data_IF_808884105629
#
_entry.id   IF_808884105629
#
_cell.length_a   1.000
_cell.length_b   1.000
_cell.length_c   1.000
_cell.angle_alpha   90.00
_cell.angle_beta   90.00
_cell.angle_gamma   90.00
#
_symmetry.space_group_name_H-M   'P 1'
#
loop_
_entity.id
_entity.type
_entity.pdbx_description
1 polymer ?
#
# COMPACT_ATOMS: atom_id res chain seq x y z
N UNK A 1 25.19 18.49 19.38
CA UNK A 1 23.94 18.90 18.38
C UNK A 1 23.20 17.72 17.87
N UNK A 2 24.13 17.46 16.39
CA UNK A 2 23.73 16.28 15.76
C UNK A 2 23.40 14.63 16.50
N UNK A 3 24.76 14.46 17.56
CA UNK A 3 25.11 13.56 18.68
C UNK A 3 23.33 13.27 18.69
N UNK A 4 23.02 14.09 19.86
CA UNK A 4 21.89 14.54 20.57
C UNK A 4 20.61 14.25 19.72
N UNK A 5 20.50 14.52 18.20
CA UNK A 5 19.48 14.76 17.97
C UNK A 5 19.19 12.83 16.69
N UNK A 6 20.43 12.26 16.51
CA UNK A 6 21.16 10.41 16.47
C UNK A 6 19.95 10.47 17.69
N UNK A 7 20.53 10.05 18.67
CA UNK A 7 20.18 9.62 19.73
C UNK A 7 18.98 9.85 20.34
N UNK A 8 17.73 10.96 19.84
CA UNK A 8 16.81 11.17 20.49
C UNK A 8 15.69 10.41 19.42
N UNK A 9 16.09 10.28 17.90
CA UNK A 9 15.65 9.78 16.96
C UNK A 9 15.35 8.30 16.98
N UNK A 10 16.51 7.51 17.38
CA UNK A 10 16.30 6.07 17.76
C UNK A 10 15.90 5.58 19.02
N UNK A 11 16.22 6.59 20.25
CA UNK A 11 15.14 6.31 21.13
C UNK A 11 13.80 6.84 21.18
N UNK A 12 12.80 7.69 20.19
CA UNK A 12 12.02 7.51 19.78
C UNK A 12 11.41 6.44 18.64
N UNK A 13 12.10 5.86 17.91
CA UNK A 13 12.47 4.85 16.92
C UNK A 13 12.37 3.22 17.80
N UNK A 14 13.41 3.45 18.93
CA UNK A 14 13.10 2.34 19.68
C UNK A 14 11.62 2.05 20.70
N UNK A 15 11.20 2.96 21.03
CA UNK A 15 10.01 3.30 22.01
C UNK A 15 8.77 2.61 21.27
N UNK A 16 8.72 3.37 19.97
CA UNK A 16 8.23 3.24 19.05
C UNK A 16 7.88 1.43 18.26
N UNK A 17 9.15 0.70 18.61
CA UNK A 17 9.36 -0.46 18.33
C UNK A 17 8.87 -1.05 18.91
N UNK A 18 9.34 -1.06 20.66
CA UNK A 18 8.81 -1.49 21.54
C UNK A 18 7.26 -1.12 22.22
N UNK A 19 6.40 -0.40 21.77
CA UNK A 19 5.13 0.10 22.10
C UNK A 19 4.75 -1.11 20.76
N UNK A 20 5.00 -1.36 19.25
CA UNK A 20 4.51 -2.14 18.61
C UNK A 20 4.78 -3.63 19.15
N UNK A 21 6.17 -4.24 19.52
CA UNK A 21 5.87 -5.32 20.29
C UNK A 21 5.70 -5.89 21.02
N UNK A 22 4.81 -4.99 21.85
CA UNK A 22 4.04 -5.20 22.75
C UNK A 22 2.48 -5.53 22.47
N UNK A 23 2.31 -4.94 21.43
CA UNK A 23 0.96 -5.14 20.76
C UNK A 23 1.24 -6.61 20.12
N UNK A 24 2.22 -6.49 19.74
CA UNK A 24 2.78 -8.07 18.56
C UNK A 24 2.89 -9.06 20.07
N UNK A 25 3.18 -8.84 21.36
CA UNK A 25 3.22 -10.10 22.01
C UNK A 25 1.69 -10.75 22.67
N UNK A 26 0.46 -10.02 22.26
CA UNK A 26 -1.30 -10.71 22.03
C UNK A 26 -1.42 -10.20 20.62
N UNK A 27 -1.29 -10.16 19.86
CA UNK A 27 -1.98 -10.12 18.49
C UNK A 27 -3.51 -10.24 19.29
N UNK A 28 -4.21 -9.08 19.15
CA UNK A 28 -5.54 -9.16 20.03
C UNK A 28 -6.46 -9.76 19.22
N UNK A 29 -7.37 -10.59 19.65
CA UNK A 29 -8.71 -11.51 18.70
C UNK A 29 -9.40 -10.50 17.52
N UNK A 30 -9.36 -9.69 17.63
CA UNK A 30 -9.49 -8.39 16.58
C UNK A 30 -8.57 -8.56 15.03
N UNK A 31 -7.19 -8.83 15.35
CA UNK A 31 -6.06 -8.74 14.67
C UNK A 31 -6.12 -10.38 14.12
N UNK A 32 -6.31 -11.41 14.98
CA UNK A 32 -6.55 -12.73 14.46
C UNK A 32 -7.41 -12.86 13.36
N UNK A 33 -8.98 -12.48 13.77
CA UNK A 33 -10.18 -12.04 13.11
C UNK A 33 -10.25 -11.59 11.89
N UNK A 34 -9.66 -10.37 11.50
CA UNK A 34 -8.88 -9.48 10.57
C UNK A 34 -8.07 -10.58 9.48
N UNK A 35 -7.35 -10.94 10.15
CA UNK A 35 -6.51 -11.68 8.95
C UNK A 35 -7.17 -12.98 8.66
N UNK A 36 -7.83 -13.86 9.45
CA UNK A 36 -8.98 -14.93 9.00
C UNK A 36 -9.55 -14.39 8.20
N UNK A 37 -10.46 -12.82 8.42
CA UNK A 37 -11.24 -12.98 7.35
C UNK A 37 -10.48 -12.90 6.07
N UNK A 38 -9.43 -11.67 5.81
CA UNK A 38 -8.66 -11.52 5.06
C UNK A 38 -8.50 -12.60 4.34
N UNK A 39 -8.25 -13.74 4.49
CA UNK A 39 -7.76 -14.93 4.08
C UNK A 39 -8.76 -15.69 3.36
N UNK A 40 -10.12 -16.11 4.44
CA UNK A 40 -11.27 -16.53 4.03
C UNK A 40 -11.91 -15.69 2.72
N UNK A 41 -12.15 -14.14 2.50
CA UNK A 41 -12.52 -13.77 1.76
C UNK A 41 -11.52 -13.63 0.28
N UNK A 42 -10.08 -13.78 0.47
CA UNK A 42 -9.59 -13.92 -0.85
C UNK A 42 -9.36 -15.42 -1.12
N UNK A 43 -9.94 -16.10 -0.30
CA UNK A 43 -9.46 -17.75 -0.95
C UNK A 43 -11.21 -17.61 -1.40
N UNK A 44 -12.18 -17.04 -1.07
CA UNK A 44 -13.61 -17.89 -1.95
C UNK A 44 -13.78 -16.49 -2.98
N UNK A 45 -12.95 -15.26 -3.27
CA UNK A 45 -12.93 -14.76 -4.27
C UNK A 45 -12.11 -15.41 -5.54
N UNK A 46 -11.07 -16.51 -4.99
CA UNK A 46 -10.00 -17.11 -5.75
C UNK A 46 -10.85 -18.46 -6.59
N UNK A 47 -11.35 -18.91 -5.33
CA UNK A 47 -12.56 -19.95 -4.97
C UNK A 47 -13.57 -19.68 -6.58
N UNK A 48 -14.50 -18.52 -6.22
CA UNK A 48 -15.34 -18.01 -7.10
C UNK A 48 -14.61 -17.23 -8.56
N UNK A 49 -13.33 -17.84 -8.89
CA UNK A 49 -12.60 -16.99 -10.20
C UNK A 49 -12.98 -14.97 -10.13
N UNK A 50 -13.26 -14.34 -9.06
CA UNK A 50 -13.39 -13.38 -8.90
C UNK A 50 -12.26 -12.48 -9.01
N UNK A 51 -11.66 -11.96 -10.01
CA UNK A 51 -10.43 -10.76 -9.66
C UNK A 51 -10.39 -10.15 -8.63
N UNK A 52 -9.13 -10.72 -7.86
CA UNK A 52 -8.52 -9.68 -6.83
C UNK A 52 -8.27 -8.29 -7.38
N UNK A 53 -9.31 -7.32 -7.67
CA UNK A 53 -8.74 -6.12 -7.78
C UNK A 53 -9.18 -5.26 -7.05
N UNK A 54 -8.24 -4.00 -7.27
CA UNK A 54 -8.08 -2.94 -6.48
C UNK A 54 -9.02 -2.47 -5.08
N UNK A 55 -10.57 -2.65 -5.69
CA UNK A 55 -11.77 -2.17 -5.34
C UNK A 55 -12.55 -2.95 -4.64
N UNK A 56 -12.20 -4.16 -4.53
CA UNK A 56 -12.45 -5.30 -3.48
C UNK A 56 -11.95 -5.51 -2.42
N UNK A 57 -10.44 -5.43 -3.03
CA UNK A 57 -9.13 -5.01 -1.48
C UNK A 57 -9.49 -4.23 -0.68
N UNK A 58 -10.40 -2.88 -1.71
CA UNK A 58 -10.92 -1.75 0.03
C UNK A 58 -12.26 -2.15 0.25
N UNK A 59 -12.84 -2.86 -0.17
CA UNK A 59 -13.84 -3.77 1.00
C UNK A 59 -13.14 -4.26 2.14
N UNK A 60 -12.32 -5.18 1.61
CA UNK A 60 -11.41 -6.48 2.52
C UNK A 60 -11.05 -5.14 3.53
N UNK A 61 -10.32 -4.06 3.46
CA UNK A 61 -9.76 -3.48 4.03
C UNK A 61 -10.87 -2.75 5.39
N UNK A 62 -11.99 -2.41 5.06
CA UNK A 62 -12.98 -1.17 5.55
C UNK A 62 -13.16 -2.27 7.14
N UNK A 63 -13.20 -3.62 7.17
CA UNK A 63 -13.41 -4.15 8.30
C UNK A 63 -12.08 -3.36 9.48
N UNK A 64 -11.05 -4.50 8.63
CA UNK A 64 -10.09 -3.94 9.36
C UNK A 64 -9.73 -2.35 10.36
N UNK A 65 -9.98 -1.22 9.35
CA UNK A 65 -9.87 -0.13 9.52
C UNK A 65 -10.83 0.37 10.62
N UNK A 66 -12.47 -0.34 10.32
CA UNK A 66 -13.20 0.00 11.70
C UNK A 66 -12.97 -0.54 13.14
N UNK A 67 -11.96 -2.06 13.14
CA UNK A 67 -11.66 -2.31 14.40
C UNK A 67 -10.38 -1.76 14.83
N UNK A 68 -9.79 -1.39 14.14
CA UNK A 68 -8.81 -0.56 14.66
C UNK A 68 -9.37 0.55 15.43
N UNK A 69 -10.51 1.45 15.06
CA UNK A 69 -10.72 2.57 15.52
C UNK A 69 -10.25 3.65 14.76
N UNK A 70 -10.18 3.54 13.93
CA UNK A 70 -9.13 4.67 12.93
C UNK A 70 -9.65 4.72 11.77
N UNK A 71 -11.00 5.11 11.34
CA UNK A 71 -12.09 4.58 10.25
C UNK A 71 -11.53 5.96 9.61
N UNK A 72 -11.91 7.38 10.31
CA UNK A 72 -11.91 7.91 9.64
C UNK A 72 -10.56 8.85 9.19
N UNK A 73 -9.33 8.34 9.32
CA UNK A 73 -8.19 8.36 9.26
C UNK A 73 -7.69 7.61 8.57
N UNK A 74 -7.95 6.31 8.12
CA UNK A 74 -8.42 5.32 7.01
C UNK A 74 -8.82 5.78 5.71
N UNK A 75 -10.27 6.29 5.48
CA UNK A 75 -11.09 7.05 4.83
C UNK A 75 -9.72 7.95 3.85
N UNK A 76 -9.35 8.81 5.01
CA UNK A 76 -8.95 10.17 4.10
C UNK A 76 -7.33 9.75 3.76
N UNK A 77 -6.92 8.69 3.84
CA UNK A 77 -5.30 8.17 3.01
C UNK A 77 -4.87 7.09 2.22
N UNK A 78 -6.77 6.27 2.68
CA UNK A 78 -6.78 5.01 1.64
C UNK A 78 -7.75 5.78 0.65
N UNK A 79 -9.09 6.16 0.51
CA UNK A 79 -9.50 6.45 -0.48
C UNK A 79 -9.17 7.59 -1.74
N UNK A 80 -8.32 8.55 -1.62
CA UNK A 80 -7.38 9.25 -2.40
C UNK A 80 -6.12 8.74 -3.03
N UNK A 81 -5.58 7.21 -2.38
CA UNK A 81 -4.75 6.25 -2.81
C UNK A 81 -5.56 5.44 -4.24
N UNK A 82 -6.77 4.91 -3.69
CA UNK A 82 -7.72 4.02 -4.15
C UNK A 82 -8.07 4.76 -5.41
N UNK A 83 -8.45 5.80 -5.52
CA UNK A 83 -9.23 6.42 -6.61
C UNK A 83 -8.35 6.98 -7.74
N UNK A 84 -6.99 7.01 -7.17
CA UNK A 84 -5.96 7.57 -8.40
C UNK A 84 -5.45 6.04 -9.21
N UNK A 85 -5.45 5.20 -8.44
CA UNK A 85 -4.97 3.75 -8.12
C UNK A 85 -6.05 3.04 -9.51
N UNK A 86 -7.11 3.25 -9.21
CA UNK A 86 -8.40 3.03 -10.24
C UNK A 86 -8.33 3.70 -11.24
N UNK A 87 -8.11 5.14 -11.36
CA UNK A 87 -8.06 6.01 -12.56
C UNK A 87 -6.66 6.05 -13.21
N UNK A 88 -5.80 5.04 -13.02
CA UNK A 88 -4.71 4.57 -13.54
C UNK A 88 -5.03 3.49 -14.48
N UNK A 89 -5.66 2.28 -13.53
CA UNK A 89 -6.52 0.93 -14.29
C UNK A 89 -7.33 1.29 -15.33
N UNK A 90 -8.31 2.15 -15.49
CA UNK A 90 -8.79 2.75 -16.47
C UNK A 90 -8.09 3.52 -17.57
N UNK A 91 -7.16 4.26 -17.20
CA UNK A 91 -6.50 4.53 -18.21
C UNK A 91 -5.71 4.09 -18.98
N UNK A 92 -5.27 2.71 -17.88
CA UNK A 92 -3.90 2.18 -18.82
C UNK A 92 -5.17 1.02 -19.50
N UNK A 93 -6.55 0.52 -20.04
CA UNK A 93 -7.47 0.42 -20.69
C UNK A 93 -7.05 0.44 -22.22
N UNK A 94 -7.04 2.00 -22.38
CA UNK A 94 -7.06 2.65 -23.37
C UNK A 94 -5.38 2.72 -24.23
N UNK A 95 -4.71 1.63 -23.60
CA UNK A 95 -2.96 1.82 -24.05
C UNK A 95 -3.09 1.33 -25.53
N UNK A 96 -3.67 -0.37 -25.20
CA UNK A 96 -4.40 -1.08 -26.79
C UNK A 96 -4.83 -0.12 -27.69
N UNK A 97 -5.65 0.98 -27.63
CA UNK A 97 -6.40 1.81 -28.72
C UNK A 97 -5.25 2.89 -28.99
N UNK A 98 -4.12 3.30 -28.33
CA UNK A 98 -3.56 4.16 -29.07
C UNK A 98 -3.02 4.17 -30.73
N UNK A 99 -3.11 2.76 -31.26
CA UNK A 99 -3.16 3.10 -32.59
C UNK A 99 -1.50 2.58 -33.32
N UNK A 100 -0.94 2.83 -31.89
CA UNK A 100 0.95 2.54 -31.63
C UNK A 100 0.76 1.35 -31.93
N UNK A 101 2.11 1.21 -33.22
CA UNK A 101 2.54 -0.38 -33.46
C UNK A 101 3.09 -1.06 -32.28
N UNK A 102 2.86 -1.79 -32.15
CA UNK A 102 3.27 -3.07 -31.20
C UNK A 102 4.44 -3.64 -31.58
N UNK A 103 5.70 -3.34 -30.53
CA UNK A 103 7.38 -3.65 -30.43
C UNK A 103 7.37 -4.94 -29.52
N UNK A 104 7.88 -6.37 -30.79
CA UNK A 104 8.24 -7.73 -30.63
C UNK A 104 10.04 -7.67 -30.51
N UNK A 105 10.61 -7.45 -31.30
CA UNK A 105 11.98 -7.37 -31.64
C UNK A 105 13.06 -7.03 -30.77
N UNK A 106 12.61 -5.34 -30.31
CA UNK A 106 14.02 -5.09 -29.59
C UNK A 106 14.06 -5.64 -27.80
N UNK A 107 13.25 -6.23 -26.99
CA UNK A 107 13.09 -6.77 -25.70
C UNK A 107 13.36 -8.45 -26.39
N UNK A 108 12.96 -9.14 -27.22
CA UNK A 108 13.88 -10.51 -27.74
C UNK A 108 15.64 -9.96 -27.98
N UNK A 109 16.09 -9.03 -28.87
CA UNK A 109 16.84 -9.02 -29.06
C UNK A 109 17.85 -8.61 -27.67
N UNK A 110 17.22 -7.56 -26.66
CA UNK A 110 17.76 -7.08 -25.54
C UNK A 110 18.23 -8.49 -24.37
N UNK A 111 17.22 -9.31 -24.71
CA UNK A 111 17.33 -10.35 -23.48
C UNK A 111 18.54 -11.40 -24.08
N UNK A 112 18.49 -11.95 -25.44
CA UNK A 112 19.81 -12.44 -26.12
C UNK A 112 20.73 -11.94 -26.13
N UNK A 113 21.29 -10.31 -25.91
CA UNK A 113 22.13 -9.97 -25.87
C UNK A 113 22.70 -10.16 -24.44
N UNK A 114 21.91 -10.02 -23.80
CA UNK A 114 22.16 -10.67 -22.13
C UNK A 114 22.47 -12.17 -21.79
N UNK A 115 22.08 -12.91 -22.84
CA UNK A 115 22.39 -14.50 -22.27
C UNK A 115 22.90 -15.11 -23.35
N UNK A 116 23.17 -14.79 -24.23
CA UNK A 116 24.25 -15.32 -25.16
C UNK A 116 23.76 -15.40 -26.35
N UNK A 117 22.49 -15.11 -26.80
CA UNK A 117 21.51 -15.54 -28.30
C UNK A 117 20.63 -16.64 -27.48
N UNK A 118 20.84 -17.10 -25.94
CA UNK A 118 19.12 -17.51 -25.89
C UNK A 118 18.16 -16.63 -25.03
N UNK A 119 16.93 -17.50 -25.40
CA UNK A 119 16.00 -16.64 -25.06
C UNK A 119 15.91 -16.84 -23.32
N UNK A 120 15.92 -16.67 -22.06
CA UNK A 120 15.59 -17.07 -21.24
C UNK A 120 14.03 -17.82 -21.05
N UNK A 121 13.03 -16.94 -21.79
CA UNK A 121 11.77 -18.04 -21.80
C UNK A 121 11.58 -19.59 -22.21
N UNK A 122 11.93 -19.10 -23.47
CA UNK A 122 12.53 -20.76 -23.96
C UNK A 122 13.36 -21.43 -23.17
N UNK A 123 14.14 -21.38 -22.75
CA UNK A 123 14.79 -22.05 -21.79
C UNK A 123 14.32 -22.64 -20.88
N UNK A 124 13.70 -21.86 -19.61
CA UNK A 124 13.46 -22.46 -18.75
C UNK A 124 11.93 -22.96 -18.91
N UNK A 125 11.09 -22.77 -19.97
CA UNK A 125 9.76 -23.62 -20.31
C UNK A 125 10.18 -24.66 -21.29
N UNK A 126 10.73 -25.03 -21.86
CA UNK A 126 12.15 -26.24 -22.28
C UNK A 126 12.15 -27.18 -21.07
N UNK A 127 12.81 -26.74 -19.98
CA UNK A 127 13.08 -27.07 -19.44
C UNK A 127 11.78 -27.95 -18.24
N UNK A 128 11.28 -26.76 -17.63
CA UNK A 128 10.48 -26.69 -16.57
C UNK A 128 8.89 -26.55 -16.80
N UNK A 129 8.64 -26.53 -17.90
CA UNK A 129 7.02 -26.05 -18.43
C UNK A 129 5.80 -27.54 -18.57
N UNK A 130 6.90 -28.51 -18.41
CA UNK A 130 6.23 -29.91 -17.90
C UNK A 130 5.63 -29.66 -16.90
N UNK A 131 6.05 -29.21 -15.68
CA UNK A 131 6.01 -29.32 -13.85
C UNK A 131 4.58 -28.93 -13.97
N UNK A 132 3.81 -29.41 -14.14
CA UNK A 132 2.55 -28.66 -13.71
C UNK A 132 2.09 -27.73 -12.52
N UNK A 133 2.61 -28.83 -11.25
CA UNK A 133 3.07 -28.18 -10.20
C UNK A 133 3.23 -26.60 -9.57
N UNK A 134 4.26 -26.83 -10.64
CA UNK A 134 5.46 -25.60 -10.78
C UNK A 134 4.39 -24.36 -11.12
N UNK A 135 3.87 -24.67 -12.69
CA UNK A 135 3.01 -23.57 -13.17
C UNK A 135 1.85 -23.00 -12.08
N UNK A 136 1.13 -23.86 -11.39
CA UNK A 136 -0.13 -23.55 -11.00
C UNK A 136 0.54 -22.63 -9.60
N UNK A 137 1.60 -23.16 -8.83
CA UNK A 137 2.27 -22.44 -8.36
C UNK A 137 2.74 -21.08 -8.25
N UNK A 138 3.45 -20.84 -9.88
CA UNK A 138 4.13 -19.79 -10.12
C UNK A 138 2.55 -18.92 -11.06
N UNK A 139 1.76 -19.72 -10.85
CA UNK A 139 0.30 -18.53 -11.21
C UNK A 139 -0.24 -17.61 -9.57
N UNK A 140 -0.87 -18.86 -9.01
CA UNK A 140 -0.79 -18.51 -7.30
C UNK A 140 0.26 -17.21 -6.98
N UNK A 141 1.17 -17.46 -7.36
CA UNK A 141 2.60 -16.14 -7.20
C UNK A 141 2.04 -14.82 -7.43
N UNK A 142 1.41 -14.83 -9.10
CA UNK A 142 1.36 -14.37 -9.56
C UNK A 142 -0.11 -12.94 -9.56
N UNK A 143 -0.81 -13.99 -9.46
CA UNK A 143 -1.86 -13.28 -9.19
C UNK A 143 -2.15 -12.55 -7.54
N UNK A 144 -0.93 -12.83 -6.54
CA UNK A 144 -1.04 -12.66 -5.37
C UNK A 144 -0.02 -11.08 -5.52
N UNK A 145 0.33 -10.30 -7.04
CA UNK A 145 1.16 -9.18 -7.36
C UNK A 145 0.10 -7.95 -6.75
N UNK A 146 -1.30 -7.86 -6.50
CA UNK A 146 -2.00 -6.67 -5.99
C UNK A 146 -2.20 -7.01 -4.33
N UNK A 147 -1.94 -8.15 -3.89
CA UNK A 147 -2.47 -8.20 -2.77
C UNK A 147 -1.15 -8.00 -1.68
N UNK A 148 0.02 -8.43 -2.06
CA UNK A 148 1.16 -7.63 -1.52
C UNK A 148 1.46 -6.46 -1.02
N UNK A 149 1.29 -5.36 -2.19
CA UNK A 149 1.51 -4.53 -2.15
C UNK A 149 0.48 -3.49 -1.06
N UNK A 150 -1.11 -3.95 -0.79
CA UNK A 150 -2.12 -3.54 -0.41
C UNK A 150 -1.45 -4.02 0.94
N UNK A 151 -1.21 -5.19 1.47
CA UNK A 151 -0.99 -5.85 3.01
C UNK A 151 0.73 -4.97 3.07
N UNK A 152 1.46 -4.73 2.44
CA UNK A 152 2.43 -3.94 3.11
C UNK A 152 2.46 -1.92 2.85
N UNK A 153 1.39 -1.56 2.47
CA UNK A 153 0.55 -0.48 2.60
C UNK A 153 -0.01 -0.56 4.01
N UNK A 154 -0.65 -1.74 4.13
CA UNK A 154 -1.51 -1.83 5.41
C UNK A 154 -0.59 -1.43 6.71
N UNK A 155 0.35 -2.32 6.33
CA UNK A 155 1.11 -2.08 7.59
C UNK A 155 2.12 -1.27 7.73
N UNK A 156 2.66 -0.54 6.68
CA UNK A 156 3.22 0.70 6.97
C UNK A 156 2.62 2.26 7.37
N UNK A 157 1.31 1.56 7.17
CA UNK A 157 -0.54 2.68 7.19
C UNK A 157 0.02 2.94 9.05
N UNK A 158 -0.50 1.08 9.48
CA UNK A 158 -0.69 0.97 11.04
C UNK A 158 0.75 1.16 11.83
N UNK A 159 1.91 1.07 11.12
CA UNK A 159 3.05 1.28 12.03
C UNK A 159 3.94 2.79 11.82
N UNK A 160 4.16 3.36 10.44
CA UNK A 160 4.74 4.44 10.05
C UNK A 160 3.97 5.17 8.88
N UNK A 161 2.61 6.16 9.17
CA UNK A 161 2.20 7.00 8.45
C UNK A 161 3.18 7.78 7.33
N UNK A 162 4.37 8.08 7.71
CA UNK A 162 5.16 9.02 7.02
C UNK A 162 5.67 7.83 5.17
N UNK A 163 6.47 6.69 5.69
CA UNK A 163 6.18 5.58 4.84
C UNK A 163 5.36 5.36 4.19
N UNK A 164 4.13 4.97 5.10
CA UNK A 164 3.10 4.83 3.94
C UNK A 164 2.90 6.06 2.95
N UNK A 165 2.80 6.79 3.32
CA UNK A 165 2.75 8.29 2.13
C UNK A 165 4.25 7.96 1.17
N UNK A 166 5.09 7.68 1.49
CA UNK A 166 6.13 7.80 0.70
C UNK A 166 6.38 6.53 -0.30
N UNK A 167 5.29 5.06 0.44
CA UNK A 167 5.16 3.88 -0.08
C UNK A 167 4.05 4.53 -1.82
N UNK A 168 2.83 4.73 -1.22
CA UNK A 168 1.85 5.19 -1.86
C UNK A 168 2.14 6.27 -2.65
N UNK A 169 2.86 7.10 -2.81
CA UNK A 169 2.99 8.42 -3.91
C UNK A 169 4.08 7.79 -4.76
N UNK A 170 4.94 6.68 -4.21
CA UNK A 170 6.09 6.39 -5.25
C UNK A 170 5.46 4.93 -6.08
N UNK A 171 4.47 4.21 -5.40
CA UNK A 171 3.36 3.57 -6.33
C UNK A 171 2.98 4.00 -7.74
N UNK A 172 1.99 5.02 -7.38
CA UNK A 172 1.25 5.54 -7.77
C UNK A 172 2.02 6.34 -9.24
N UNK A 173 3.34 7.08 -9.24
CA UNK A 173 3.72 7.78 -9.52
C UNK A 173 4.43 7.07 -10.80
N UNK A 174 5.71 5.92 -9.89
CA UNK A 174 5.90 4.80 -11.05
C UNK A 174 4.67 4.02 -11.64
N UNK A 175 3.91 3.73 -11.44
CA UNK A 175 2.81 3.13 -12.34
C UNK A 175 2.36 4.15 -13.66
N UNK A 176 1.84 5.78 -13.04
CA UNK A 176 1.88 6.51 -14.02
C UNK A 176 2.63 6.24 -15.27
N UNK A 177 4.09 6.92 -14.63
CA UNK A 177 5.24 6.71 -15.89
C UNK A 177 5.31 5.45 -16.26
N UNK A 178 4.75 4.51 -15.43
CA UNK A 178 5.12 3.00 -16.98
C UNK A 178 3.55 2.80 -17.71
N UNK A 179 2.46 3.70 -17.05
CA UNK A 179 1.79 4.01 -18.03
C UNK A 179 2.18 4.93 -19.51
N UNK A 180 2.33 6.05 -19.42
CA UNK A 180 3.57 6.79 -20.10
C UNK A 180 4.31 5.42 -21.48
N UNK A 181 5.08 4.87 -20.79
CA UNK A 181 5.77 3.74 -21.66
C UNK A 181 5.06 2.90 -22.21
N UNK A 182 3.69 2.92 -21.88
CA UNK A 182 2.98 0.97 -22.48
C UNK A 182 2.17 2.07 -23.44
N UNK A 183 1.94 3.57 -23.16
CA UNK A 183 1.16 4.09 -24.55
C UNK A 183 2.42 4.40 -25.62
N UNK A 184 3.33 4.57 -25.51
CA UNK A 184 3.98 5.33 -26.51
C UNK A 184 5.18 4.50 -26.50
N UNK A 185 5.77 3.30 -26.08
CA UNK A 185 6.65 2.31 -26.38
C UNK A 185 5.60 0.92 -26.39
N UNK A 186 4.22 0.21 -26.83
CA UNK A 186 3.64 -0.66 -26.40
C UNK A 186 4.77 -1.71 -26.81
N UNK A 187 4.78 -2.90 -25.87
CA UNK A 187 5.81 -4.29 -26.14
C UNK A 187 4.77 -5.34 -25.92
N UNK A 188 4.72 -6.15 -26.66
CA UNK A 188 4.13 -7.95 -26.46
C UNK A 188 4.96 -8.56 -25.58
N UNK A 189 3.90 -9.23 -24.99
CA UNK A 189 4.71 -10.08 -23.76
C UNK A 189 5.27 -11.43 -25.11
N UNK A 190 6.25 -12.46 -23.75
CA UNK A 190 6.73 -13.69 -24.81
C UNK A 190 5.57 -14.54 -25.51
N UNK A 191 4.74 -14.91 -24.59
CA UNK A 191 3.34 -15.96 -25.04
C UNK A 191 3.26 -15.29 -26.28
N UNK A 192 2.78 -13.92 -26.57
CA UNK A 192 2.16 -13.30 -27.59
C UNK A 192 3.16 -13.29 -28.86
N UNK A 193 4.42 -12.77 -28.63
CA UNK A 193 5.63 -13.39 -29.80
C UNK A 193 5.28 -14.22 -30.27
N UNK A 194 5.50 -15.81 -29.46
CA UNK A 194 4.71 -17.23 -29.98
C UNK A 194 3.60 -17.15 -31.16
N UNK A 195 2.90 -16.56 -31.17
CA UNK A 195 1.64 -16.17 -31.98
C UNK A 195 2.59 -15.87 -33.50
N UNK A 196 3.45 -14.98 -32.92
CA UNK A 196 4.14 -14.24 -34.51
C UNK A 196 5.29 -15.22 -34.79
N UNK A 197 5.65 -16.51 -34.32
CA UNK A 197 6.70 -17.24 -34.68
C UNK A 197 7.82 -16.44 -34.42
N UNK A 198 7.87 -15.63 -33.41
CA UNK A 198 9.42 -14.81 -32.81
C UNK A 198 10.21 -15.55 -31.82
N UNK A 199 9.29 -15.91 -31.36
CA UNK A 199 9.65 -17.07 -30.04
C UNK A 199 9.11 -18.25 -29.98
N UNK A 200 9.49 -19.81 -30.92
CA UNK A 200 8.60 -20.66 -30.87
C UNK A 200 8.71 -21.67 -29.83
N UNK A 201 7.71 -21.66 -29.31
CA UNK A 201 7.52 -23.05 -27.77
C UNK A 201 7.62 -22.00 -26.53
N UNK A 202 7.43 -20.91 -26.78
CA UNK A 202 6.98 -19.85 -25.71
C UNK A 202 5.18 -19.74 -25.54
N UNK A 203 4.96 -20.35 -24.33
CA UNK A 203 2.99 -20.20 -24.16
C UNK A 203 2.81 -19.77 -22.64
N UNK A 204 1.53 -19.16 -22.73
CA UNK A 204 1.12 -18.56 -21.57
C UNK A 204 1.00 -19.99 -20.79
N UNK A 205 1.34 -19.85 -19.15
CA UNK A 205 2.17 -21.28 -18.76
C UNK A 205 0.67 -20.65 -17.42
N UNK A 206 0.18 -20.03 -17.66
CA UNK A 206 -1.01 -19.65 -16.50
C UNK A 206 -2.15 -20.95 -16.24
N UNK A 207 -1.82 -21.53 -15.39
CA UNK A 207 -3.10 -22.64 -15.17
C UNK A 207 -4.22 -21.84 -14.11
N UNK A 208 -4.94 -22.00 -15.08
CA UNK A 208 -6.49 -21.46 -14.47
C UNK A 208 -7.54 -22.71 -14.82
N UNK A 209 -8.52 -22.60 -13.29
CA UNK A 209 -9.26 -23.50 -14.13
C UNK A 209 -10.31 -22.76 -15.14
N UNK A 210 -10.82 -23.86 -15.92
CA UNK A 210 -11.74 -23.58 -16.86
C UNK A 210 -12.79 -22.83 -17.30
N UNK A 211 -13.46 -22.68 -15.92
CA UNK A 211 -14.35 -21.81 -15.58
C UNK A 211 -14.20 -20.49 -15.32
N UNK A 212 -12.40 -20.00 -15.32
CA UNK A 212 -12.04 -18.73 -14.91
C UNK A 212 -10.90 -18.29 -15.98
N UNK A 213 -10.78 -19.11 -17.07
CA UNK A 213 -10.16 -18.61 -17.49
C UNK A 213 -10.34 -17.74 -18.89
N UNK A 214 -11.87 -17.56 -19.31
CA UNK A 214 -12.72 -16.59 -20.33
C UNK A 214 -12.54 -15.34 -19.31
N UNK A 215 -12.78 -15.52 -18.49
CA UNK A 215 -12.85 -14.50 -17.93
C UNK A 215 -11.31 -13.77 -17.65
N UNK A 216 -10.47 -14.07 -17.55
CA UNK A 216 -9.38 -13.64 -17.16
C UNK A 216 -8.96 -13.10 -18.74
N UNK A 217 -9.01 -13.77 -19.63
CA UNK A 217 -9.31 -12.94 -20.87
C UNK A 217 -9.31 -11.91 -21.56
N UNK A 218 -10.86 -11.95 -20.89
CA UNK A 218 -11.78 -10.58 -20.73
C UNK A 218 -10.93 -9.62 -19.83
N UNK A 219 -10.38 -9.96 -18.66
CA UNK A 219 -10.23 -8.55 -17.52
C UNK A 219 -8.78 -8.50 -18.46
N UNK A 220 -8.18 -9.41 -18.82
CA UNK A 220 -6.47 -8.40 -19.51
C UNK A 220 -6.56 -8.17 -20.48
N UNK A 221 -7.00 -6.68 -20.89
CA UNK A 221 -7.05 -6.00 -21.91
C UNK A 221 -5.65 -5.74 -22.56
N UNK A 222 -4.65 -6.15 -22.14
CA UNK A 222 -3.09 -5.11 -22.33
C UNK A 222 -2.23 -6.03 -22.51
N UNK A 223 -2.29 -6.74 -23.60
CA UNK A 223 -1.55 -8.31 -24.50
C UNK A 223 -0.33 -7.11 -24.63
N UNK A 224 -0.46 -5.66 -24.90
CA UNK A 224 1.16 -4.99 -25.32
C UNK A 224 1.34 -4.11 -24.07
N UNK A 225 1.30 -4.30 -23.13
CA UNK A 225 1.69 -3.81 -21.78
C UNK A 225 3.10 -4.31 -21.01
N UNK A 226 3.69 -5.14 -21.61
CA UNK A 226 4.91 -5.66 -21.16
C UNK A 226 6.13 -4.82 -20.52
N UNK A 227 6.32 -3.83 -21.14
CA UNK A 227 7.85 -3.36 -20.91
C UNK A 227 7.05 -1.50 -20.57
N UNK A 228 7.71 -1.32 -19.27
CA UNK A 228 8.33 -2.10 -18.05
C UNK A 228 7.38 -3.04 -16.85
N UNK A 229 8.25 -4.12 -16.49
CA UNK A 229 6.95 -4.78 -15.61
C UNK A 229 6.80 -4.64 -14.43
N UNK A 230 5.44 -4.16 -14.51
CA UNK A 230 4.76 -3.76 -13.03
C UNK A 230 4.76 -5.01 -11.65
N UNK A 231 4.40 -6.09 -12.65
CA UNK A 231 5.01 -7.36 -11.86
C UNK A 231 5.86 -7.23 -10.77
N UNK A 232 7.12 -6.57 -12.02
CA UNK A 232 8.42 -6.90 -10.87
C UNK A 232 8.82 -5.94 -10.09
N UNK A 233 8.50 -4.53 -10.11
CA UNK A 233 8.60 -3.17 -9.80
C UNK A 233 7.35 -3.31 -8.22
N UNK A 234 6.17 -3.62 -8.34
CA UNK A 234 5.63 -3.57 -7.00
C UNK A 234 5.96 -4.01 -6.00
N UNK A 235 6.46 -5.61 -5.63
CA UNK A 235 7.24 -6.11 -4.49
C UNK A 235 8.63 -5.88 -4.17
N UNK A 236 9.27 -5.78 -5.42
CA UNK A 236 10.36 -4.80 -4.94
C UNK A 236 10.10 -3.10 -4.22
N UNK A 237 9.47 -2.80 -4.58
CA UNK A 237 8.88 -1.17 -3.85
C UNK A 237 8.31 -1.90 -2.48
N UNK A 238 8.15 -2.67 -2.28
CA UNK A 238 7.16 -2.69 -1.42
C UNK A 238 8.37 -3.54 -0.30
N UNK A 239 9.37 -3.90 -0.59
CA UNK A 239 10.83 -4.55 0.07
C UNK A 239 11.67 -3.16 0.66
N UNK A 240 11.55 -2.18 -0.55
CA UNK A 240 12.38 -1.08 -0.10
C UNK A 240 11.51 -0.17 1.09
N UNK A 241 10.37 -0.06 1.08
CA UNK A 241 9.02 0.41 1.70
C UNK A 241 9.26 0.12 3.19
N UNK A 242 9.46 -1.38 3.15
CA UNK A 242 9.35 -2.17 4.38
C UNK A 242 10.49 -1.60 5.11
N UNK A 243 11.53 -1.82 4.51
CA UNK A 243 13.38 -1.87 4.74
C UNK A 243 13.70 -1.31 6.41
N UNK A 244 13.18 0.28 6.25
CA UNK A 244 12.89 0.95 7.54
C UNK A 244 11.95 1.02 9.03
N UNK A 245 11.17 0.02 8.41
CA UNK A 245 10.15 -0.35 9.58
C UNK A 245 10.34 -1.52 9.62
N UNK A 246 10.30 -2.53 9.19
CA UNK A 246 10.63 -4.20 9.54
C UNK A 246 11.59 -4.59 8.47
N UNK A 247 12.85 -5.18 9.06
CA UNK A 247 13.85 -6.00 8.45
C UNK A 247 13.70 -7.14 8.19
N UNK A 248 12.84 -7.72 8.80
CA UNK A 248 12.11 -8.99 8.66
C UNK A 248 11.01 -9.35 7.71
N UNK A 249 10.20 -8.57 7.62
CA UNK A 249 8.86 -7.85 6.57
C UNK A 249 9.44 -7.96 5.51
N UNK A 250 11.07 -6.90 5.04
CA UNK A 250 11.33 -6.51 3.62
C UNK A 250 12.12 -7.97 3.15
N UNK A 251 13.14 -8.73 4.17
CA UNK A 251 13.43 -9.76 3.42
C UNK A 251 12.23 -10.68 3.10
N UNK A 252 11.47 -11.26 3.48
CA UNK A 252 10.25 -11.68 3.42
C UNK A 252 9.78 -10.89 2.09
N UNK A 253 9.35 -10.38 1.80
CA UNK A 253 9.08 -9.27 0.67
C UNK A 253 10.13 -9.73 -0.53
N UNK A 254 11.49 -9.69 -0.14
CA UNK A 254 12.30 -9.53 -1.37
C UNK A 254 12.66 -10.73 -1.60
N UNK A 255 12.19 -11.81 -0.73
CA UNK A 255 12.30 -13.00 -1.51
C UNK A 255 11.33 -13.64 -2.55
N UNK A 256 10.18 -12.86 -1.96
CA UNK A 256 9.29 -12.78 -2.63
C UNK A 256 8.97 -12.13 -4.22
N UNK A 257 10.07 -11.17 -4.14
CA UNK A 257 10.08 -10.52 -5.28
C UNK A 257 11.04 -11.46 -6.27
N UNK A 258 12.11 -11.94 -5.78
CA UNK A 258 12.62 -12.83 -6.48
C UNK A 258 11.99 -14.32 -7.53
N UNK A 259 10.62 -14.44 -6.12
CA UNK A 259 9.96 -15.48 -6.67
C UNK A 259 8.69 -14.82 -8.14
N UNK A 260 8.57 -13.70 -7.77
CA UNK A 260 7.87 -13.10 -9.01
C UNK A 260 8.49 -13.08 -10.08
N UNK A 261 9.75 -12.86 -10.17
CA UNK A 261 10.58 -12.36 -10.93
C UNK A 261 10.85 -13.82 -12.00
N UNK A 262 11.23 -14.69 -11.55
CA UNK A 262 10.89 -15.83 -11.96
C UNK A 262 9.93 -16.06 -12.81
N UNK A 263 8.45 -16.19 -11.60
CA UNK A 263 7.48 -16.08 -12.14
C UNK A 263 7.08 -16.12 -13.03
N UNK A 264 7.24 -14.54 -13.76
CA UNK A 264 7.07 -13.98 -14.71
C UNK A 264 7.52 -14.35 -16.07
N UNK A 265 8.48 -14.47 -15.81
CA UNK A 265 9.69 -15.31 -17.15
C UNK A 265 9.24 -16.63 -17.24
N UNK A 266 8.68 -17.39 -16.41
CA UNK A 266 8.56 -18.52 -16.88
C UNK A 266 7.22 -19.08 -17.19
N UNK A 267 5.82 -18.17 -16.94
CA UNK A 267 4.80 -18.06 -17.28
C UNK A 267 4.55 -17.50 -18.46
N UNK A 268 5.78 -17.13 -19.47
CA UNK A 268 5.66 -16.23 -20.62
C UNK A 268 5.08 -14.82 -20.36
N UNK A 269 4.89 -14.74 -19.80
CA UNK A 269 4.52 -12.84 -19.25
C UNK A 269 4.88 -11.79 -19.73
N UNK A 270 6.70 -11.80 -19.26
CA UNK A 270 7.30 -11.04 -19.35
C UNK A 270 8.46 -11.26 -19.31
N UNK A 271 9.20 -10.69 -20.26
CA UNK A 271 10.79 -10.89 -20.62
C UNK A 271 11.71 -10.80 -19.67
N UNK A 272 12.88 -10.90 -19.36
CA UNK A 272 14.12 -10.16 -18.24
C UNK A 272 14.71 -8.97 -18.44
N UNK A 273 14.53 -8.43 -19.41
CA UNK A 273 14.45 -7.19 -19.71
C UNK A 273 13.60 -6.36 -19.22
N UNK A 274 11.98 -7.17 -19.36
CA UNK A 274 11.31 -6.45 -18.65
C UNK A 274 11.15 -6.21 -17.21
N UNK A 275 11.69 -7.28 -16.84
CA UNK A 275 11.95 -7.48 -15.18
C UNK A 275 12.52 -6.52 -14.84
N UNK A 276 13.92 -6.12 -15.19
CA UNK A 276 15.06 -5.27 -15.23
C UNK A 276 14.28 -3.59 -15.34
N UNK A 277 13.61 -3.84 -16.55
CA UNK A 277 13.22 -2.20 -16.64
C UNK A 277 12.67 -2.14 -15.00
N UNK A 278 11.50 -2.93 -14.97
CA UNK A 278 10.55 -2.85 -13.46
C UNK A 278 11.31 -2.67 -12.58
N UNK A 279 12.62 -2.85 -12.08
CA UNK A 279 13.55 -2.51 -11.33
C UNK A 279 14.20 -1.04 -11.05
N UNK A 280 14.17 -0.59 -12.63
CA UNK A 280 14.68 0.83 -12.68
C UNK A 280 13.81 1.12 -12.60
N UNK A 281 12.52 1.38 -12.51
CA UNK A 281 11.26 2.17 -12.45
C UNK A 281 11.03 1.78 -10.60
N UNK A 282 11.12 0.51 -10.25
CA UNK A 282 11.12 1.05 -8.91
C UNK A 282 11.79 1.50 -7.66
N UNK A 283 13.66 1.21 -8.41
CA UNK A 283 14.20 1.64 -7.58
C UNK A 283 14.33 3.55 -7.84
N UNK A 284 14.24 3.89 -9.14
CA UNK A 284 14.12 5.36 -9.84
C UNK A 284 12.99 6.52 -8.83
N UNK A 285 11.74 5.72 -8.55
CA UNK A 285 10.70 5.79 -7.97
C UNK A 285 10.63 6.00 -6.21
N UNK A 286 11.57 5.15 -5.76
CA UNK A 286 11.84 5.01 -4.36
C UNK A 286 12.86 6.23 -4.15
N UNK A 287 14.24 6.59 -4.82
CA UNK A 287 14.75 7.15 -5.00
C UNK A 287 14.15 9.01 -5.18
N UNK A 288 13.55 9.14 -6.14
CA UNK A 288 13.10 10.24 -6.31
C UNK A 288 12.27 10.89 -4.98
N UNK A 289 11.12 9.72 -4.55
CA UNK A 289 10.27 9.80 -3.68
C UNK A 289 11.56 10.51 -2.24
N UNK A 290 12.25 10.02 -1.97
CA UNK A 290 12.93 9.53 -0.59
C UNK A 290 13.99 10.75 -0.85
N UNK A 291 14.49 11.75 -1.57
CA UNK A 291 15.16 12.63 -1.70
C UNK A 291 14.37 13.79 -2.51
N UNK A 292 13.00 13.88 -3.30
CA UNK A 292 12.88 14.93 -3.78
C UNK A 292 11.85 15.46 -3.13
N UNK A 293 10.80 14.19 -2.20
CA UNK A 293 9.15 14.79 -1.55
C UNK A 293 8.87 14.58 -0.33
N UNK A 294 10.34 14.11 -0.06
CA UNK A 294 10.32 13.73 1.91
C UNK A 294 10.27 14.90 2.72
N UNK A 295 11.56 16.19 2.57
CA UNK A 295 11.06 17.33 3.28
C UNK A 295 9.56 17.91 3.14
N UNK A 296 9.17 17.82 2.17
CA UNK A 296 7.36 18.43 2.52
C UNK A 296 6.81 17.08 2.99
N UNK A 297 6.63 16.47 2.82
CA UNK A 297 5.82 15.23 3.96
C UNK A 297 5.83 14.98 5.09
N UNK A 298 7.77 15.12 5.70
CA UNK A 298 8.01 15.63 6.62
C UNK A 298 7.29 16.71 7.48
N UNK A 299 7.25 18.45 6.63
CA UNK A 299 6.39 18.84 7.37
C UNK A 299 4.96 18.46 7.58
N UNK A 300 4.27 18.06 6.75
CA UNK A 300 2.90 17.54 7.00
C UNK A 300 2.96 16.69 8.24
N UNK A 301 3.72 15.89 8.93
CA UNK A 301 3.92 15.58 10.55
C UNK A 301 4.01 16.67 11.23
N UNK A 302 4.85 17.77 11.11
CA UNK A 302 4.84 18.84 12.10
C UNK A 302 3.86 19.73 12.86
N UNK A 303 2.64 19.21 12.12
CA UNK A 303 1.09 19.57 12.30
C UNK A 303 1.62 19.01 14.17
N UNK A 304 1.41 20.22 15.20
CA UNK A 304 1.41 19.63 16.54
C UNK A 304 0.18 19.06 16.49
N UNK A 305 -0.03 17.53 17.34
CA UNK A 305 -1.66 16.96 17.83
C UNK A 305 -1.84 17.85 18.46
N UNK A 306 -2.65 18.38 18.13
CA UNK A 306 -3.90 19.28 18.71
C UNK A 306 -3.70 18.87 20.40
N UNK A 307 -2.83 19.79 21.03
CA UNK A 307 -2.18 19.88 22.36
C UNK A 307 -3.66 19.40 22.88
N UNK A 308 -4.37 18.04 24.13
CA UNK A 308 -5.37 17.91 24.31
C UNK A 308 -5.00 19.37 25.45
N UNK A 309 -5.76 19.96 25.34
CA UNK A 309 -6.23 21.38 26.49
C UNK A 309 -7.08 20.12 27.41
N UNK A 310 -6.69 19.95 28.66
CA UNK A 310 -7.49 19.23 29.61
C UNK A 310 -8.78 20.36 29.41
N UNK A 311 -9.57 19.79 29.37
CA UNK A 311 -11.40 20.65 30.10
C UNK A 311 -10.74 21.62 31.18
N UNK A 312 -11.15 22.53 31.17
CA UNK A 312 -10.88 23.61 31.88
C UNK A 312 -11.74 23.23 33.48
N UNK A 313 -10.83 22.27 34.14
CA UNK A 313 -11.78 21.47 35.36
C UNK A 313 -12.51 23.07 36.09
N UNK A 314 -14.37 22.18 36.05
CA UNK A 314 -15.13 23.12 36.65
C UNK A 314 -14.82 23.83 37.91
N UNK A 315 -14.97 25.20 37.82
CA UNK A 315 -14.59 25.79 39.12
C UNK A 315 -15.39 24.90 40.33
N UNK A 316 -14.66 24.81 41.05
CA UNK A 316 -14.94 24.12 42.16
C UNK A 316 -16.03 24.99 43.02
N UNK A 317 -17.61 24.81 42.77
CA UNK A 317 -18.67 25.17 43.58
C UNK A 317 -18.39 25.18 44.81
N UNK A 318 -18.03 24.31 45.40
CA UNK A 318 -17.23 24.50 47.05
C UNK A 318 -16.92 26.15 47.71
N UNK A 319 -16.03 26.39 46.69
CA UNK A 319 -15.45 28.47 47.41
C UNK A 319 -16.58 29.13 47.29
N UNK A 320 -17.28 29.49 46.07
CA UNK A 320 -18.67 30.22 46.43
C UNK A 320 -19.43 30.53 46.88
N UNK A 321 -19.81 28.73 47.93
CA UNK A 321 -20.81 28.74 49.08
C UNK A 321 -20.27 29.02 50.03
N UNK A 322 -18.67 29.51 50.20
CA UNK A 322 -18.42 29.84 51.77
C UNK A 322 -17.98 31.45 51.78
N UNK A 323 -18.63 32.20 50.18
CA UNK A 323 -18.10 33.58 50.36
C UNK A 323 -19.96 34.53 50.46
N UNK A 324 -20.44 33.23 50.24
CA UNK A 324 -21.83 33.71 50.43
C UNK A 324 -22.20 33.40 51.72
N UNK A 325 -22.20 32.95 52.78
CA UNK A 325 -22.35 32.48 53.82
C UNK A 325 -21.76 33.47 54.75
N UNK A 326 -20.57 33.83 54.37
CA UNK A 326 -19.81 35.35 55.06
C UNK A 326 -20.52 37.00 54.71
N UNK A 327 -20.93 36.93 53.42
CA UNK A 327 -21.83 38.20 53.04
C UNK A 327 -23.43 37.89 54.31
N UNK A 328 -24.07 37.07 54.37
CA UNK A 328 -25.20 37.04 54.98
C UNK A 328 -25.03 36.97 56.41
N UNK A 329 -24.17 36.75 57.20
CA UNK A 329 -23.88 36.63 58.71
C UNK A 329 -22.78 38.04 58.74
N UNK A 330 -22.28 38.81 57.82
CA UNK A 330 -22.69 39.87 58.43
C UNK A 330 -23.72 41.38 58.32
N UNK A 331 -24.65 40.40 57.20
CA UNK A 331 -26.31 41.99 56.98
C UNK A 331 -26.83 41.51 58.04
N UNK A 332 -26.91 40.54 59.38
CA UNK A 332 -27.78 40.33 60.00
C UNK A 332 -27.14 41.36 61.57
N UNK A 333 -25.98 42.23 62.08
CA UNK A 333 -25.53 42.33 62.62
C UNK A 333 -25.64 44.08 62.92
N UNK A 334 -26.33 44.73 61.92
CA UNK A 334 -26.63 45.97 61.96
C UNK A 334 -27.80 46.45 61.59
N UNK A 335 -28.91 46.80 62.66
CA UNK A 335 -30.35 47.46 62.35
C UNK A 335 -31.25 47.60 62.77
N UNK A 336 -30.72 47.46 64.29
CA UNK A 336 -32.04 47.68 65.45
C UNK A 336 -31.42 49.59 66.02
N UNK A 337 -31.91 50.41 65.76
CA UNK A 337 -32.04 52.06 66.21
C UNK A 337 -33.15 52.29 65.88
N UNK A 338 -33.86 53.26 66.88
CA UNK A 338 -35.12 53.09 67.44
C UNK A 338 -36.15 53.99 66.39
N UNK A 339 -36.97 54.01 66.24
CA UNK A 339 -38.38 54.79 65.61
C UNK A 339 -38.75 56.04 66.52
N UNK A 340 -38.79 56.84 65.76
CA UNK A 340 -39.61 58.20 65.99
C UNK A 340 -40.29 58.36 64.93
N UNK A 341 -41.85 58.52 65.72
CA UNK A 341 -42.76 59.09 65.11
C UNK A 341 -43.02 60.51 65.06
N UNK A 342 -43.40 61.09 64.21
CA UNK A 342 -44.50 62.39 63.84
C UNK A 342 -45.84 62.14 63.46
N UNK A 343 -47.18 62.04 63.40
CA UNK A 343 -47.94 63.28 63.77
C UNK A 343 -48.15 64.12 62.51
N UNK A 344 -49.27 63.49 62.08
CA UNK A 344 -50.81 64.39 61.81
C UNK A 344 -50.46 66.04 61.05
N UNK A 345 -51.10 65.89 59.83
CA UNK A 345 -51.17 67.04 59.00
C UNK A 345 -51.65 66.89 57.61
#
# INVERSE_FOLDING_TARGET
>A
LLALQVGLKESVRMSRIQAWLQFSRRPGPLVMVSLVYLLLVSGVMIWRGISVSPDYLLLILVPVALLSGHFLRFLRDWVPFIALFLGYEAVRGIAPKSGIKVHYEFVIRADRALFGSHDPSQWVQAHLGRLHWLAVACTVIYFCHFVVPIAAGMVLWLVDRVQFLRFTVSLLGMSFAAFIVFVLVPVAPPWLANQHHLLPGVHSLIALPSAVSPYYQWLNPDAAAAFPSLHAAFPLLCALALWPVTRRGAMLTAVWTAAVWFTVVYLGQHYVTDVIGGIVFAVGAWLVMTKLLVPRIASLQHQPAVAYQPVPSEPDLSEQNSTDRDTVKRGATEGVGPTSTPGVG
#
